data_IF_876895104193
#
_entry.id   IF_876895104193
#
_cell.length_a   1.000
_cell.length_b   1.000
_cell.length_c   1.000
_cell.angle_alpha   90.00
_cell.angle_beta   90.00
_cell.angle_gamma   90.00
#
_symmetry.space_group_name_H-M   'P 1'
#
loop_
_entity.id
_entity.type
_entity.pdbx_description
1 polymer ?
#
# COMPACT_ATOMS: atom_id res chain seq x y z
N UNK A 1 15.20 27.85 -10.63
CA UNK A 1 15.18 28.37 -9.40
C UNK A 1 13.55 28.44 -9.04
N UNK A 2 12.61 28.91 -9.28
CA UNK A 2 11.18 29.04 -9.16
C UNK A 2 10.71 27.37 -8.97
N UNK A 3 10.87 26.56 -9.49
CA UNK A 3 10.33 25.06 -9.98
C UNK A 3 10.39 24.45 -8.96
N UNK A 4 11.69 24.97 -8.05
CA UNK A 4 12.48 24.07 -7.00
C UNK A 4 11.84 24.19 -5.62
N UNK A 5 11.54 25.44 -5.98
CA UNK A 5 10.74 26.10 -4.77
C UNK A 5 8.75 25.92 -4.57
N UNK A 6 8.83 25.50 -5.84
CA UNK A 6 7.44 25.14 -5.41
C UNK A 6 6.80 23.43 -5.15
N UNK A 7 8.21 23.23 -5.06
CA UNK A 7 8.03 21.42 -5.17
C UNK A 7 8.53 21.38 -3.24
N UNK A 8 9.59 22.36 -2.72
CA UNK A 8 9.58 22.56 -1.61
C UNK A 8 8.37 22.76 -0.75
N UNK A 9 7.74 24.06 -1.37
CA UNK A 9 6.42 24.51 -0.80
C UNK A 9 5.15 23.41 -0.97
N UNK A 10 5.22 22.49 -1.48
CA UNK A 10 4.38 21.24 -1.74
C UNK A 10 4.72 19.90 -0.32
N UNK A 11 5.90 19.82 -0.52
CA UNK A 11 6.50 18.79 0.24
C UNK A 11 6.01 19.65 2.08
N UNK A 12 6.48 20.71 2.30
CA UNK A 12 6.20 21.48 3.76
C UNK A 12 4.71 21.55 3.29
N UNK A 13 3.79 21.64 3.00
CA UNK A 13 2.42 22.07 3.04
C UNK A 13 1.64 20.43 3.52
N UNK A 14 2.59 19.19 2.67
CA UNK A 14 2.03 18.02 3.12
C UNK A 14 2.24 17.55 4.06
N UNK A 15 3.06 17.33 4.54
CA UNK A 15 3.95 17.43 6.08
C UNK A 15 3.10 18.05 7.25
N UNK A 16 2.32 19.40 7.01
CA UNK A 16 1.83 20.28 8.10
C UNK A 16 0.52 19.79 8.20
N UNK A 17 -0.05 19.28 6.74
CA UNK A 17 -1.30 18.68 7.21
C UNK A 17 -1.18 17.45 7.62
N UNK A 18 -0.31 16.38 7.35
CA UNK A 18 -0.51 15.30 8.15
C UNK A 18 -0.26 15.86 9.58
N UNK A 19 0.40 16.65 10.02
CA UNK A 19 0.56 16.58 11.84
C UNK A 19 -0.30 17.05 12.02
N UNK A 20 -1.25 17.75 11.12
CA UNK A 20 -2.63 18.23 11.59
C UNK A 20 -3.42 17.14 11.81
N UNK A 21 -3.85 16.34 10.96
CA UNK A 21 -4.14 15.38 10.80
C UNK A 21 -4.44 13.94 12.07
N UNK A 22 -2.80 13.96 12.59
CA UNK A 22 -2.28 12.94 13.26
C UNK A 22 -2.90 13.55 14.97
N UNK A 23 -2.75 15.24 14.66
CA UNK A 23 -2.91 15.28 16.22
C UNK A 23 -4.68 16.01 16.35
N UNK A 24 -5.50 16.15 15.48
CA UNK A 24 -6.99 16.06 15.13
C UNK A 24 -7.25 14.05 15.95
N UNK A 25 -6.75 13.37 15.56
CA UNK A 25 -6.87 12.30 15.83
C UNK A 25 -6.77 11.18 17.12
N UNK A 26 -5.29 11.71 17.50
CA UNK A 26 -5.14 11.91 18.74
C UNK A 26 -6.00 12.25 20.02
N UNK A 27 -6.67 13.44 19.72
CA UNK A 27 -7.21 13.97 20.69
C UNK A 27 -9.06 13.61 20.20
N UNK A 28 -9.31 12.95 19.33
CA UNK A 28 -11.00 12.38 19.42
C UNK A 28 -10.46 10.83 20.08
N UNK A 29 -9.06 10.22 19.96
CA UNK A 29 -9.05 9.14 20.92
C UNK A 29 -8.64 9.24 22.45
N UNK A 30 -8.20 10.44 23.01
CA UNK A 30 -8.28 10.71 24.33
C UNK A 30 -10.11 11.38 24.99
N UNK A 31 -11.09 11.46 23.92
CA UNK A 31 -11.97 11.70 24.15
C UNK A 31 -12.88 10.56 24.58
N UNK A 32 -12.87 9.87 23.15
CA UNK A 32 -13.47 8.60 23.22
C UNK A 32 -13.51 7.47 24.41
N UNK A 33 -11.96 7.85 25.03
CA UNK A 33 -11.61 6.37 26.21
C UNK A 33 -12.32 7.28 27.50
N UNK A 34 -12.68 8.58 27.54
CA UNK A 34 -13.37 8.90 28.44
C UNK A 34 -14.71 8.65 28.69
N UNK A 35 -15.34 8.89 27.62
CA UNK A 35 -16.99 8.28 27.59
C UNK A 35 -16.78 6.90 27.53
N UNK A 36 -16.22 6.44 27.26
CA UNK A 36 -15.94 4.26 27.35
C UNK A 36 -15.82 4.19 29.11
N UNK A 37 -15.03 5.43 29.88
CA UNK A 37 -15.11 4.71 31.36
C UNK A 37 -16.48 5.41 32.22
N UNK A 38 -17.08 5.64 31.45
CA UNK A 38 -18.70 6.85 32.21
C UNK A 38 -19.14 5.58 31.95
N UNK A 39 -19.75 4.65 30.86
CA UNK A 39 -20.81 4.04 30.58
C UNK A 39 -20.37 2.24 31.43
N UNK A 40 -19.22 2.02 32.10
CA UNK A 40 -19.11 0.80 32.44
C UNK A 40 -19.83 0.36 33.85
N UNK A 41 -20.35 1.62 34.16
CA UNK A 41 -21.51 1.14 35.68
C UNK A 41 -22.53 1.52 35.35
N UNK A 42 -23.31 0.47 35.47
CA UNK A 42 -24.65 -0.43 35.20
C UNK A 42 -25.20 -1.46 34.89
N UNK A 43 -25.43 -2.91 34.99
CA UNK A 43 -25.89 -3.07 35.64
C UNK A 43 -26.48 -4.38 34.91
N UNK A 44 -26.55 -5.87 35.42
CA UNK A 44 -28.06 -6.76 35.64
C UNK A 44 -28.12 -7.62 33.94
N UNK A 45 -27.76 -8.59 34.35
CA UNK A 45 -28.50 -10.09 33.65
C UNK A 45 -29.67 -9.91 33.54
N UNK A 46 -29.65 -10.20 31.64
CA UNK A 46 -31.46 -11.35 31.57
C UNK A 46 -31.33 -11.90 30.43
N UNK A 47 -31.28 -12.77 30.57
CA UNK A 47 -31.03 -14.15 29.37
C UNK A 47 -32.42 -13.90 28.90
N UNK A 48 -32.40 -14.15 27.37
CA UNK A 48 -33.73 -14.28 26.71
C UNK A 48 -33.12 -14.82 26.02
N UNK A 49 -33.51 -16.16 25.27
CA UNK A 49 -33.37 -16.37 23.87
C UNK A 49 -34.53 -15.95 22.85
N UNK A 50 -34.90 -15.39 21.78
CA UNK A 50 -35.69 -15.72 20.98
C UNK A 50 -35.45 -15.33 19.56
N UNK A 51 -35.33 -16.34 18.44
CA UNK A 51 -35.30 -16.35 17.09
C UNK A 51 -35.89 -15.91 16.54
N UNK A 52 -35.42 -15.28 15.60
CA UNK A 52 -35.88 -14.60 14.49
C UNK A 52 -35.86 -14.88 13.36
N UNK A 53 -36.28 -15.15 12.75
CA UNK A 53 -36.26 -15.59 11.16
C UNK A 53 -35.03 -14.98 10.14
N UNK A 54 -34.50 -15.78 9.71
CA UNK A 54 -33.62 -15.58 8.20
C UNK A 54 -35.03 -15.54 7.07
N UNK A 55 -35.25 -14.50 7.38
CA UNK A 55 -36.32 -13.68 5.98
C UNK A 55 -36.28 -12.08 5.02
N UNK A 56 -35.18 -12.15 5.21
CA UNK A 56 -34.88 -10.76 4.98
C UNK A 56 -33.28 -10.62 4.32
N UNK A 57 -32.68 -11.25 3.55
CA UNK A 57 -31.33 -10.86 3.23
C UNK A 57 -31.20 -10.56 1.78
N UNK A 58 -32.54 -10.80 1.34
CA UNK A 58 -32.37 -10.47 -0.49
C UNK A 58 -32.89 -9.37 -1.13
N UNK A 59 -32.79 -8.44 -0.52
CA UNK A 59 -33.48 -6.89 -0.98
C UNK A 59 -32.49 -5.90 -0.57
N UNK A 60 -31.53 -5.91 0.29
CA UNK A 60 -30.18 -5.00 0.87
C UNK A 60 -29.11 -5.11 -0.46
N UNK A 61 -28.90 -6.46 -1.15
CA UNK A 61 -28.01 -6.34 -2.08
C UNK A 61 -28.13 -5.54 -3.03
N UNK A 62 -29.19 -4.23 -3.28
CA UNK A 62 -29.63 -3.93 -4.75
C UNK A 62 -29.07 -2.77 -5.32
N UNK A 63 -28.59 -1.98 -3.68
CA UNK A 63 -28.03 -0.81 -4.07
C UNK A 63 -26.79 0.08 -3.72
N UNK A 64 -25.60 -0.72 -3.85
CA UNK A 64 -24.40 -0.79 -3.93
C UNK A 64 -23.52 -1.80 -4.99
N UNK A 65 -23.54 -1.34 -5.93
CA UNK A 65 -22.87 -1.99 -7.07
C UNK A 65 -21.67 -1.05 -7.57
N UNK A 66 -20.61 -1.15 -6.95
CA UNK A 66 -19.27 -1.28 -7.07
C UNK A 66 -18.91 -1.51 -8.77
N UNK A 67 -18.44 -0.32 -9.43
CA UNK A 67 -18.67 -0.21 -11.20
C UNK A 67 -16.69 -0.66 -11.25
N UNK A 68 -17.25 -0.88 -12.42
CA UNK A 68 -15.77 -1.40 -12.61
C UNK A 68 -14.60 -0.79 -12.78
N UNK A 69 -14.53 0.56 -12.89
CA UNK A 69 -13.74 1.88 -12.22
C UNK A 69 -13.87 2.05 -11.33
N UNK A 70 -13.86 1.49 -9.70
CA UNK A 70 -14.06 1.75 -9.04
C UNK A 70 -13.14 1.15 -7.64
N UNK A 71 -12.82 1.41 -6.56
CA UNK A 71 -11.95 0.40 -5.65
C UNK A 71 -12.79 0.59 -4.24
N UNK A 72 -12.55 -0.33 -3.69
CA UNK A 72 -13.13 -0.24 -1.84
C UNK A 72 -11.69 0.56 -1.14
N UNK A 73 -12.12 1.21 -0.24
CA UNK A 73 -10.60 1.43 0.47
C UNK A 73 -11.21 1.50 1.57
N UNK A 74 -10.86 0.46 2.66
CA UNK A 74 -11.10 0.21 3.98
C UNK A 74 -9.74 0.22 5.23
N UNK A 75 -10.14 1.14 6.51
CA UNK A 75 -9.75 1.21 7.23
C UNK A 75 -9.75 2.63 7.37
N UNK A 76 -9.27 3.59 8.80
CA UNK A 76 -8.93 4.67 8.84
C UNK A 76 -7.76 5.02 8.13
N UNK A 77 -6.57 4.32 8.59
CA UNK A 77 -4.96 4.74 8.35
C UNK A 77 -5.63 4.65 6.16
N UNK A 78 -5.81 3.66 6.13
CA UNK A 78 -6.10 3.43 4.33
C UNK A 78 -6.47 5.11 3.67
N UNK A 79 -7.84 4.64 4.37
CA UNK A 79 -8.61 6.45 4.22
C UNK A 79 -8.05 7.73 4.14
N UNK A 80 -7.84 7.72 5.48
CA UNK A 80 -6.94 8.87 5.46
C UNK A 80 -5.86 9.48 4.03
N UNK A 81 -5.50 8.36 4.26
CA UNK A 81 -3.81 7.99 2.88
C UNK A 81 -4.52 8.92 1.70
N UNK A 82 -5.70 8.01 1.38
CA UNK A 82 -6.28 8.00 -0.12
C UNK A 82 -7.19 9.60 -0.12
N UNK A 83 -7.98 10.26 0.94
CA UNK A 83 -8.21 11.50 0.67
C UNK A 83 -7.03 12.34 0.75
N UNK A 84 -5.61 12.23 1.29
CA UNK A 84 -4.86 12.90 1.32
C UNK A 84 -4.17 13.47 -0.47
N UNK A 85 -4.34 12.22 -1.46
CA UNK A 85 -3.44 11.67 -2.41
C UNK A 85 -4.10 12.73 -3.37
N UNK A 86 -4.15 13.96 -3.69
CA UNK A 86 -4.82 14.36 -4.71
C UNK A 86 -4.85 14.56 -5.99
N UNK A 87 -4.17 13.15 -6.55
CA UNK A 87 -3.62 12.88 -7.54
C UNK A 87 -5.07 11.77 -7.70
N UNK A 88 -5.64 11.25 -6.92
CA UNK A 88 -6.65 9.90 -6.63
C UNK A 88 -7.89 11.00 -7.15
N UNK A 89 -8.77 10.43 -7.95
CA UNK A 89 -10.22 10.19 -8.05
C UNK A 89 -11.00 9.95 -6.68
N UNK A 90 -11.86 10.86 -6.02
CA UNK A 90 -12.88 10.31 -4.86
C UNK A 90 -14.58 9.88 -5.28
N UNK A 91 -14.99 9.23 -5.36
CA UNK A 91 -16.23 9.29 -5.14
C UNK A 91 -17.18 9.54 -3.99
N UNK A 92 -17.57 8.54 -3.14
CA UNK A 92 -17.75 9.24 -1.82
C UNK A 92 -17.54 8.21 -0.75
N UNK A 93 -18.14 8.61 0.35
CA UNK A 93 -17.29 7.88 1.51
C UNK A 93 -18.18 7.24 2.49
N UNK A 94 -18.86 6.22 2.80
CA UNK A 94 -19.71 5.45 3.63
C UNK A 94 -19.00 5.39 4.70
N UNK A 95 -20.37 5.67 6.27
CA UNK A 95 -19.37 5.47 7.65
C UNK A 95 -20.68 5.18 8.18
N UNK A 96 -20.81 4.85 9.79
CA UNK A 96 -22.13 5.16 10.45
C UNK A 96 -22.25 6.19 11.14
N UNK A 97 -23.13 6.51 11.62
CA UNK A 97 -23.74 7.71 12.53
C UNK A 97 -22.81 8.12 13.39
N UNK A 98 -22.46 7.08 14.33
CA UNK A 98 -21.14 7.84 15.47
C UNK A 98 -19.83 7.99 14.80
N UNK A 99 -19.50 8.00 13.68
CA UNK A 99 -18.64 8.63 12.94
C UNK A 99 -18.27 9.35 11.94
N UNK A 100 -19.85 9.38 11.57
CA UNK A 100 -19.91 11.05 10.18
C UNK A 100 -19.40 12.25 10.92
N UNK A 101 -19.90 12.86 12.21
CA UNK A 101 -19.03 13.91 12.60
C UNK A 101 -17.31 14.10 12.66
N UNK A 102 -16.79 13.15 12.91
CA UNK A 102 -15.27 13.01 12.30
C UNK A 102 -15.07 12.94 11.06
N UNK A 103 -15.41 12.58 10.57
CA UNK A 103 -15.26 11.81 8.93
C UNK A 103 -15.36 13.28 7.97
N UNK A 104 -16.75 13.84 8.41
CA UNK A 104 -17.32 15.19 7.92
C UNK A 104 -16.26 16.13 8.26
N UNK A 105 -15.48 16.55 9.62
CA UNK A 105 -14.36 17.38 10.04
C UNK A 105 -13.19 16.76 9.23
N UNK A 106 -13.04 15.76 8.91
CA UNK A 106 -11.31 15.37 8.07
C UNK A 106 -11.47 15.86 6.82
N UNK A 107 -12.68 15.90 5.84
CA UNK A 107 -13.13 16.08 4.79
C UNK A 107 -13.01 17.13 4.43
N UNK A 108 -13.33 18.38 5.25
CA UNK A 108 -13.52 19.66 5.39
C UNK A 108 -12.08 20.70 5.70
N UNK A 109 -11.42 19.99 7.03
CA UNK A 109 -9.97 20.03 6.74
C UNK A 109 -9.20 19.79 5.78
N UNK A 110 -9.29 18.77 5.36
CA UNK A 110 -8.28 18.42 4.06
C UNK A 110 -8.86 19.36 2.21
N UNK A 111 -9.85 19.98 2.94
CA UNK A 111 -10.54 21.08 1.74
C UNK A 111 -11.28 20.08 0.65
N UNK A 112 -11.57 18.89 0.82
CA UNK A 112 -11.86 18.31 0.16
C UNK A 112 -13.74 18.13 0.11
N UNK A 113 -14.75 18.08 -1.40
CA UNK A 113 -16.12 18.09 -1.48
C UNK A 113 -16.33 16.60 -2.25
N UNK A 114 -16.57 16.02 -1.31
CA UNK A 114 -17.23 14.87 -1.46
C UNK A 114 -18.49 14.48 -0.80
N UNK A 115 -19.39 13.54 -1.25
CA UNK A 115 -20.38 13.09 -0.35
C UNK A 115 -20.04 11.88 0.52
N UNK A 116 -20.80 12.35 1.48
CA UNK A 116 -20.40 11.24 2.49
C UNK A 116 -22.14 10.45 2.66
N UNK A 117 -21.90 9.72 2.98
CA UNK A 117 -23.32 8.71 2.99
C UNK A 117 -23.32 7.96 4.72
N UNK A 118 -24.20 7.79 5.11
CA UNK A 118 -24.22 7.34 6.31
C UNK A 118 -25.12 6.35 6.21
N UNK A 119 -24.80 4.94 7.25
CA UNK A 119 -25.35 3.47 6.80
C UNK A 119 -25.19 2.73 8.01
N UNK A 120 -26.19 1.75 8.19
CA UNK A 120 -25.95 0.86 9.13
C UNK A 120 -24.40 0.04 8.90
N UNK A 121 -24.19 -0.09 10.16
CA UNK A 121 -22.67 -1.14 10.33
C UNK A 121 -22.70 -2.89 9.68
N UNK A 122 -24.05 -2.78 9.45
CA UNK A 122 -24.21 -4.64 8.50
C UNK A 122 -23.96 -3.96 7.22
N UNK A 123 -24.29 -2.94 6.64
CA UNK A 123 -24.32 -2.42 5.35
C UNK A 123 -23.15 -2.80 4.97
N UNK A 124 -21.96 -1.45 5.79
CA UNK A 124 -20.69 -1.62 5.47
C UNK A 124 -19.84 -2.65 5.84
N UNK A 125 -20.72 -4.12 6.54
CA UNK A 125 -20.14 -5.02 6.55
C UNK A 125 -20.54 -6.02 5.30
N UNK A 126 -21.28 -5.72 4.50
CA UNK A 126 -21.53 -6.58 3.09
C UNK A 126 -20.80 -6.00 2.45
N UNK A 127 -21.13 -4.59 2.12
CA UNK A 127 -20.09 -3.55 1.23
C UNK A 127 -18.28 -3.83 0.78
N UNK A 128 -18.18 -4.59 2.44
CA UNK A 128 -16.64 -4.80 2.42
C UNK A 128 -16.44 -6.35 2.50
N UNK A 129 -17.51 -6.95 1.97
CA UNK A 129 -17.34 -8.33 1.99
C UNK A 129 -16.85 -9.12 3.54
N UNK A 130 -17.28 -8.85 4.28
CA UNK A 130 -17.36 -9.06 5.74
C UNK A 130 -16.13 -8.94 6.45
N UNK A 131 -15.27 -7.97 5.61
CA UNK A 131 -13.91 -7.35 6.20
C UNK A 131 -13.61 -6.68 7.38
N UNK A 132 -12.98 -6.46 8.28
CA UNK A 132 -13.00 -5.64 8.70
C UNK A 132 -12.38 -4.08 7.93
N UNK A 133 -13.73 -2.92 8.44
CA UNK A 133 -13.56 -1.61 7.34
C UNK A 133 -13.66 -0.52 9.10
N UNK A 134 -13.60 -1.06 10.45
CA UNK A 134 -13.41 -0.10 10.87
C UNK A 134 -14.47 1.34 11.29
N UNK A 135 -15.77 0.80 10.38
CA UNK A 135 -16.79 1.93 10.58
C UNK A 135 -16.32 3.07 9.13
N UNK A 136 -15.53 2.67 8.16
CA UNK A 136 -15.34 3.85 7.31
C UNK A 136 -14.70 3.13 6.46
N UNK A 137 -15.57 3.33 4.83
CA UNK A 137 -15.56 3.02 3.15
C UNK A 137 -14.75 4.12 2.54
N UNK A 138 -14.23 4.39 2.21
CA UNK A 138 -14.08 5.41 0.68
C UNK A 138 -14.51 4.48 -0.39
N UNK A 139 -15.05 5.17 -1.39
CA UNK A 139 -14.86 4.50 -2.99
C UNK A 139 -13.98 5.71 -3.96
N UNK A 140 -13.17 5.22 -4.30
CA UNK A 140 -12.01 5.67 -5.49
C UNK A 140 -11.98 5.17 -6.53
N UNK A 141 -11.43 5.75 -7.79
CA UNK A 141 -10.78 5.50 -8.82
C UNK A 141 -9.66 4.22 -8.17
N UNK A 142 -9.00 3.68 -9.14
CA UNK A 142 -8.00 2.68 -8.99
C UNK A 142 -6.87 3.56 -9.20
N UNK A 143 -5.66 3.56 -8.08
CA UNK A 143 -4.41 4.58 -8.47
C UNK A 143 -3.87 3.93 -10.08
N UNK A 144 -3.35 4.59 -10.76
CA UNK A 144 -3.18 4.71 -12.10
C UNK A 144 -1.84 4.79 -11.99
N UNK A 145 -1.30 3.66 -12.69
CA UNK A 145 0.45 2.88 -12.63
C UNK A 145 1.45 3.22 -13.79
N UNK A 146 2.53 4.33 -13.17
CA UNK A 146 3.14 4.53 -14.53
C UNK A 146 4.07 3.75 -14.94
N UNK A 147 4.39 3.59 -16.25
CA UNK A 147 5.10 2.86 -16.99
C UNK A 147 6.54 2.90 -16.59
N UNK A 148 7.52 2.05 -17.24
CA UNK A 148 9.05 1.97 -16.91
C UNK A 148 9.70 3.42 -17.16
N UNK A 149 9.17 3.47 -18.43
CA UNK A 149 9.84 5.00 -19.35
C UNK A 149 9.25 6.35 -18.33
N UNK A 150 8.04 6.52 -18.30
CA UNK A 150 7.88 7.59 -17.17
C UNK A 150 8.59 7.50 -16.21
N UNK A 151 8.63 6.65 -15.17
CA UNK A 151 9.21 6.71 -14.39
C UNK A 151 10.39 6.59 -14.59
N UNK A 152 11.90 6.46 -15.19
CA UNK A 152 12.77 6.45 -15.79
C UNK A 152 13.10 8.28 -16.09
N UNK A 153 12.29 9.21 -16.90
CA UNK A 153 12.28 10.04 -17.17
C UNK A 153 12.15 11.07 -15.89
N UNK A 154 10.80 10.43 -15.32
CA UNK A 154 10.71 11.44 -13.90
C UNK A 154 12.23 11.52 -12.75
N UNK A 155 12.91 10.43 -13.12
CA UNK A 155 13.88 10.40 -12.24
C UNK A 155 15.14 10.69 -12.85
N UNK A 156 15.10 10.99 -13.99
CA UNK A 156 16.54 11.82 -14.69
C UNK A 156 17.42 12.79 -14.40
N UNK A 157 16.82 13.47 -13.70
CA UNK A 157 17.71 14.30 -12.61
C UNK A 157 17.82 14.42 -11.24
N UNK A 158 17.82 12.88 -10.85
CA UNK A 158 17.75 12.93 -9.41
C UNK A 158 19.30 12.33 -9.39
N UNK A 159 20.09 13.48 -8.39
CA UNK A 159 21.48 13.01 -8.49
C UNK A 159 21.60 12.90 -7.02
N UNK A 160 20.83 13.24 -5.81
CA UNK A 160 21.22 13.19 -4.86
C UNK A 160 21.67 11.97 -3.95
N UNK A 161 20.72 10.52 -4.53
CA UNK A 161 21.25 9.38 -4.20
C UNK A 161 20.83 8.08 -5.25
N UNK A 162 21.34 7.07 -5.25
CA UNK A 162 21.14 6.05 -5.99
C UNK A 162 19.72 5.53 -5.72
N UNK A 163 18.95 5.19 -7.30
CA UNK A 163 17.43 4.69 -7.13
C UNK A 163 17.75 3.58 -7.01
N UNK A 164 16.54 3.27 -5.98
CA UNK A 164 16.55 1.43 -5.55
C UNK A 164 14.88 1.16 -6.27
N UNK A 165 14.34 0.21 -6.50
CA UNK A 165 13.18 -0.54 -7.08
C UNK A 165 13.48 -1.90 -6.79
N UNK A 166 11.98 -2.42 -6.23
CA UNK A 166 11.60 -3.49 -5.86
C UNK A 166 10.61 -4.05 -7.34
N UNK A 167 11.03 -5.33 -7.90
CA UNK A 167 10.46 -5.68 -8.95
C UNK A 167 9.55 -7.09 -8.59
N UNK A 168 8.18 -7.20 -8.76
CA UNK A 168 7.37 -9.09 -8.34
C UNK A 168 7.39 -9.23 -9.52
N UNK A 169 7.68 -10.43 -10.07
CA UNK A 169 7.74 -11.05 -10.73
C UNK A 169 6.37 -12.26 -10.49
N UNK A 170 5.00 -12.22 -11.24
CA UNK A 170 4.00 -13.24 -10.64
C UNK A 170 3.56 -12.91 -9.04
N UNK A 171 3.81 -11.89 -8.57
CA UNK A 171 3.33 -12.25 -7.11
C UNK A 171 1.69 -12.06 -6.87
N UNK A 172 0.99 -12.84 -6.81
CA UNK A 172 -0.53 -12.69 -7.10
C UNK A 172 -1.01 -12.48 -6.08
N UNK A 173 -0.72 -12.60 -4.40
CA UNK A 173 -1.50 -12.19 -3.55
C UNK A 173 -1.80 -10.54 -3.58
N UNK A 174 -2.69 -10.35 -3.38
CA UNK A 174 -3.19 -8.97 -2.33
C UNK A 174 -2.46 -7.97 -1.27
N UNK A 175 -2.50 -9.52 -0.47
CA UNK A 175 -1.87 -9.01 0.84
C UNK A 175 -0.59 -9.18 0.85
N UNK A 176 -0.02 -9.78 0.05
CA UNK A 176 1.78 -10.09 0.24
C UNK A 176 2.25 -8.45 -0.90
N UNK A 177 1.42 -8.52 -1.97
CA UNK A 177 1.69 -6.99 -2.24
C UNK A 177 1.25 -5.42 -1.68
N UNK A 178 0.25 -5.80 -1.15
CA UNK A 178 0.36 -4.97 0.03
C UNK A 178 1.34 -4.69 1.09
N UNK A 179 1.59 -5.82 1.56
CA UNK A 179 2.67 -5.68 2.57
C UNK A 179 4.11 -5.46 2.01
N UNK A 180 4.53 -5.71 0.82
CA UNK A 180 5.59 -5.22 0.58
C UNK A 180 5.62 -3.45 0.26
N UNK A 181 4.49 -3.04 -0.21
CA UNK A 181 4.43 -1.54 -0.48
C UNK A 181 4.44 -1.22 0.71
N UNK A 182 3.82 -1.44 1.74
CA UNK A 182 4.11 -1.02 3.24
C UNK A 182 5.88 -0.98 3.53
N UNK A 183 6.37 -1.99 2.95
CA UNK A 183 7.69 -2.14 3.56
C UNK A 183 8.45 -1.42 2.64
N UNK A 184 8.46 -1.23 1.42
CA UNK A 184 8.89 -0.12 0.16
C UNK A 184 8.92 1.12 0.48
N UNK A 185 7.35 1.89 1.50
CA UNK A 185 7.27 3.19 1.47
C UNK A 185 8.08 3.51 2.77
N UNK A 186 8.42 2.25 3.50
CA UNK A 186 8.87 2.69 5.28
C UNK A 186 10.75 2.57 5.18
N UNK A 187 10.94 1.52 4.18
CA UNK A 187 12.97 2.01 3.17
C UNK A 187 12.91 2.74 2.44
N UNK A 188 11.92 4.01 1.87
CA UNK A 188 11.84 4.94 1.00
C UNK A 188 12.37 4.32 -0.52
N UNK A 189 12.19 2.92 -0.98
CA UNK A 189 12.13 2.78 -2.00
C UNK A 189 11.57 3.72 -3.24
N UNK A 190 12.46 3.92 -4.13
CA UNK A 190 11.81 5.06 -5.07
C UNK A 190 10.45 4.50 -5.73
N UNK A 191 10.49 3.28 -5.79
CA UNK A 191 9.15 2.71 -6.74
C UNK A 191 9.09 0.99 -6.36
N UNK A 192 7.71 0.51 -6.83
CA UNK A 192 7.50 -0.56 -6.86
C UNK A 192 6.85 -1.20 -8.20
N UNK A 193 7.88 -2.14 -8.80
CA UNK A 193 7.07 -2.27 -10.48
C UNK A 193 6.72 -3.71 -10.23
N UNK A 194 5.34 -4.33 -11.08
CA UNK A 194 4.66 -5.05 -10.88
C UNK A 194 4.57 -5.35 -12.40
N UNK A 195 4.85 -6.87 -12.91
CA UNK A 195 4.33 -7.27 -14.05
C UNK A 195 2.67 -7.25 -14.11
N UNK A 196 2.54 -6.82 -15.93
CA UNK A 196 1.28 -6.45 -16.18
C UNK A 196 0.01 -7.83 -16.38
N UNK A 197 1.27 -9.01 -15.94
CA UNK A 197 0.27 -10.58 -16.73
C UNK A 197 0.45 -10.38 -15.02
N UNK A 198 -0.33 -11.28 -14.63
CA UNK A 198 -0.77 -12.31 -13.47
C UNK A 198 -0.53 -11.51 -11.90
N UNK A 199 -0.18 -10.15 -12.01
CA UNK A 199 -0.37 -9.04 -10.93
C UNK A 199 -1.81 -8.72 -10.47
N UNK A 200 -2.00 -8.48 -9.21
CA UNK A 200 -3.30 -8.02 -8.92
C UNK A 200 -3.51 -6.86 -9.25
N UNK A 201 -4.80 -6.82 -9.37
CA UNK A 201 -5.51 -5.26 -9.21
C UNK A 201 -5.35 -4.82 -8.21
N UNK A 202 -5.84 -2.99 -7.59
CA UNK A 202 -5.55 -3.01 -6.74
C UNK A 202 -6.91 -3.29 -5.70
N UNK A 203 -7.07 -3.68 -5.14
CA UNK A 203 -8.11 -4.58 -3.85
C UNK A 203 -8.28 -3.64 -2.09
N UNK A 204 -9.23 -3.99 -1.43
CA UNK A 204 -8.99 -3.65 -0.46
C UNK A 204 -8.90 -4.09 0.56
N UNK A 205 -8.01 -5.66 0.22
CA UNK A 205 -7.11 -6.18 0.87
C UNK A 205 -5.92 -6.06 0.80
N UNK A 206 -5.38 -5.07 -0.69
CA UNK A 206 -3.92 -4.85 -1.07
C UNK A 206 -3.67 -3.38 0.09
N UNK A 207 -4.83 -2.34 0.20
CA UNK A 207 -5.06 -1.18 0.40
C UNK A 207 -4.96 -1.22 2.21
N UNK A 208 -5.48 -1.92 2.90
CA UNK A 208 -5.57 -2.23 3.88
C UNK A 208 -3.72 -2.80 4.65
N UNK A 209 -3.57 -3.97 3.92
CA UNK A 209 -2.32 -4.21 4.13
C UNK A 209 -0.90 -3.53 3.92
N UNK A 210 -1.47 -2.52 3.15
CA UNK A 210 -0.79 -1.21 2.58
C UNK A 210 -0.08 -0.34 3.61
N UNK A 211 -2.00 -0.18 4.40
CA UNK A 211 -1.72 0.38 5.72
C UNK A 211 -1.73 1.89 5.28
N UNK A 212 -2.03 2.29 3.35
CA UNK A 212 -2.32 3.87 3.07
C UNK A 212 -0.73 4.36 2.19
N UNK A 213 0.12 3.22 2.16
CA UNK A 213 1.76 3.60 1.51
C UNK A 213 1.31 3.70 0.20
N UNK A 214 0.38 2.80 -0.55
CA UNK A 214 0.02 2.77 -1.66
C UNK A 214 -0.30 4.16 -2.57
N UNK A 215 -0.48 5.24 -1.45
CA UNK A 215 -1.28 6.43 -2.04
C UNK A 215 0.30 7.25 -2.11
N UNK A 216 1.65 6.48 -1.67
CA UNK A 216 2.89 7.22 -1.53
C UNK A 216 3.53 6.82 -2.44
N UNK A 217 3.91 5.65 -2.86
CA UNK A 217 5.28 5.08 -3.45
C UNK A 217 4.39 4.63 -4.68
N UNK A 218 5.72 5.35 -5.71
CA UNK A 218 5.27 5.18 -7.47
C UNK A 218 5.22 3.44 -7.62
N UNK A 219 4.16 2.74 -8.14
CA UNK A 219 3.70 2.00 -8.80
C UNK A 219 4.13 1.71 -10.51
N UNK A 220 4.37 0.76 -10.41
CA UNK A 220 5.21 1.12 -11.83
C UNK A 220 4.77 -0.51 -12.41
N UNK A 221 4.17 -0.29 -13.51
CA UNK A 221 4.06 -1.44 -14.70
C UNK A 221 4.95 -1.36 -15.64
N UNK A 222 4.78 -3.36 -15.32
CA UNK A 222 5.97 -3.64 -16.26
C UNK A 222 5.14 -4.20 -17.85
N UNK A 223 5.66 -4.04 -18.96
CA UNK A 223 4.57 -5.10 -19.84
C UNK A 223 5.43 -6.25 -20.42
N UNK A 224 7.01 -6.32 -20.88
CA UNK A 224 7.64 -7.63 -20.80
C UNK A 224 8.69 -7.34 -19.39
N UNK A 225 8.47 -8.50 -18.92
CA UNK A 225 9.59 -8.40 -18.00
C UNK A 225 11.58 -8.51 -18.66
N UNK A 226 11.59 -9.51 -19.35
CA UNK A 226 13.21 -9.50 -20.51
C UNK A 226 13.32 -8.06 -20.81
N UNK A 227 12.12 -7.88 -21.46
CA UNK A 227 12.75 -5.97 -22.27
C UNK A 227 12.84 -5.34 -21.31
N UNK A 228 11.58 -4.97 -20.49
CA UNK A 228 12.05 -4.20 -19.30
C UNK A 228 13.71 -4.30 -18.34
N UNK A 229 14.03 -5.71 -18.14
CA UNK A 229 14.91 -5.47 -17.31
C UNK A 229 16.46 -5.29 -18.64
N UNK A 230 16.34 -5.56 -19.66
CA UNK A 230 17.26 -4.61 -20.82
C UNK A 230 17.41 -3.08 -20.82
N UNK A 231 16.05 -2.94 -20.03
CA UNK A 231 15.85 -0.99 -20.19
C UNK A 231 16.50 -0.52 -18.97
N UNK A 232 16.42 -1.26 -17.93
CA UNK A 232 16.93 -0.70 -16.79
C UNK A 232 18.35 -0.56 -16.89
N UNK A 233 18.86 -1.86 -17.26
CA UNK A 233 20.37 -2.18 -17.40
C UNK A 233 21.19 -0.95 -18.41
N UNK A 234 20.19 -0.20 -19.62
CA UNK A 234 20.52 0.27 -20.64
C UNK A 234 20.61 2.08 -19.77
N UNK A 235 19.93 2.49 -18.56
CA UNK A 235 19.46 3.24 -17.56
C UNK A 235 20.39 3.17 -16.19
N UNK A 236 21.43 2.67 -16.60
CA UNK A 236 22.51 2.45 -15.32
C UNK A 236 22.34 2.03 -14.27
N UNK A 237 21.03 0.48 -14.29
CA UNK A 237 20.82 -0.11 -13.15
C UNK A 237 21.37 -1.53 -13.39
N UNK A 238 21.70 -1.96 -11.90
CA UNK A 238 22.69 -3.13 -11.60
C UNK A 238 21.30 -4.02 -11.09
N UNK A 239 20.55 -5.23 -12.28
CA UNK A 239 19.49 -5.99 -11.67
C UNK A 239 19.67 -7.05 -11.54
N UNK A 240 19.47 -7.61 -9.87
CA UNK A 240 19.32 -8.93 -9.14
C UNK A 240 18.18 -9.51 -9.58
N UNK A 241 18.59 -10.64 -9.41
CA UNK A 241 17.17 -11.75 -9.29
C UNK A 241 17.49 -12.39 -7.51
N UNK A 242 16.18 -12.16 -6.61
CA UNK A 242 16.18 -13.06 -5.31
C UNK A 242 15.95 -14.31 -5.82
N UNK A 243 17.13 -15.51 -5.67
CA UNK A 243 16.57 -16.29 -5.68
C UNK A 243 17.49 -18.11 -4.63
N UNK A 244 16.74 -18.94 -4.38
CA UNK A 244 17.21 -19.90 -3.44
C UNK A 244 18.58 -20.57 -4.21
N UNK A 245 20.15 -20.23 -3.93
CA UNK A 245 21.27 -20.66 -4.13
C UNK A 245 21.30 -20.30 -5.34
N UNK A 246 21.54 -18.77 -5.34
CA UNK A 246 22.03 -17.62 -5.70
C UNK A 246 23.29 -17.85 -5.41
N UNK A 247 24.28 -17.19 -6.27
CA UNK A 247 25.87 -17.39 -6.20
C UNK A 247 26.56 -16.22 -5.21
N UNK A 248 25.78 -15.34 -5.51
CA UNK A 248 25.76 -14.07 -4.93
C UNK A 248 24.92 -13.97 -3.01
N UNK A 249 25.41 -13.37 -2.12
CA UNK A 249 25.00 -13.32 -1.20
C UNK A 249 23.91 -11.10 -1.31
N UNK A 250 22.97 -11.55 -0.44
CA UNK A 250 21.72 -10.19 -0.06
C UNK A 250 23.20 -9.52 0.56
N UNK A 251 23.73 -9.56 1.25
CA UNK A 251 24.79 -8.52 2.16
C UNK A 251 26.24 -8.12 1.40
N UNK A 252 26.01 -8.27 0.11
CA UNK A 252 26.79 -7.59 -0.91
C UNK A 252 26.23 -6.38 -1.15
N UNK A 253 24.57 -6.37 -1.47
CA UNK A 253 23.78 -5.56 -1.43
C UNK A 253 24.50 -4.04 -0.84
N UNK A 254 25.02 -4.07 0.43
CA UNK A 254 25.06 -2.75 1.21
C UNK A 254 26.72 -2.42 0.96
N UNK A 255 27.86 -3.03 -0.27
CA UNK A 255 28.37 -1.96 -0.70
C UNK A 255 28.10 -1.78 -2.07
N UNK A 256 27.04 -1.77 -2.94
CA UNK A 256 26.42 -0.97 -4.24
C UNK A 256 26.46 0.37 -3.90
N UNK A 257 26.81 1.16 -4.76
CA UNK A 257 26.39 2.74 -4.71
C UNK A 257 25.61 3.27 -6.58
N UNK A 258 25.46 2.45 -7.19
CA UNK A 258 24.76 2.78 -8.16
C UNK A 258 23.44 2.55 -8.24
N UNK A 259 22.78 2.23 -8.86
CA UNK A 259 21.08 2.05 -9.29
C UNK A 259 20.52 0.80 -9.04
N UNK A 260 19.55 -0.09 -8.04
CA UNK A 260 19.69 -0.95 -8.03
C UNK A 260 18.03 -1.55 -8.52
N UNK A 261 17.70 -2.56 -9.15
CA UNK A 261 16.76 -3.01 -8.82
C UNK A 261 16.58 -4.89 -8.51
N UNK A 262 15.67 -5.33 -7.73
CA UNK A 262 15.88 -6.44 -7.63
C UNK A 262 15.10 -6.95 -7.59
N UNK A 263 14.26 -8.20 -7.95
CA UNK A 263 13.62 -9.04 -8.43
C UNK A 263 13.10 -9.97 -7.77
N UNK A 264 11.74 -10.27 -7.45
CA UNK A 264 11.15 -11.52 -6.16
C UNK A 264 10.48 -12.08 -7.11
N UNK A 265 10.82 -13.75 -7.20
CA UNK A 265 9.63 -14.01 -7.96
C UNK A 265 8.46 -14.67 -7.01
N UNK A 266 7.42 -15.43 -7.75
CA UNK A 266 6.25 -15.86 -6.84
C UNK A 266 6.75 -16.78 -6.04
N UNK A 267 5.97 -17.25 -4.80
CA UNK A 267 5.76 -18.04 -3.72
C UNK A 267 5.82 -19.37 -3.98
N UNK A 268 6.71 -20.39 -4.08
CA UNK A 268 7.26 -21.97 -4.37
C UNK A 268 8.14 -21.76 -5.66
N UNK A 269 7.28 -21.11 -6.69
CA UNK A 269 8.42 -21.54 -8.16
C UNK A 269 9.10 -20.44 -8.74
N UNK A 270 9.39 -19.35 -7.87
CA UNK A 270 10.47 -18.59 -7.79
C UNK A 270 10.33 -17.50 -9.06
N UNK A 271 11.44 -16.86 -9.26
CA UNK A 271 11.63 -16.31 -10.72
C UNK A 271 11.68 -17.01 -11.95
N UNK A 272 10.87 -16.68 -13.00
CA UNK A 272 10.50 -17.51 -14.32
C UNK A 272 12.35 -17.95 -14.75
N UNK A 273 12.54 -18.79 -15.77
CA UNK A 273 13.45 -18.89 -16.19
C UNK A 273 14.08 -17.48 -16.83
N UNK A 274 13.31 -17.37 -17.78
CA UNK A 274 13.78 -16.18 -18.12
C UNK A 274 14.63 -14.71 -17.53
N UNK A 275 13.74 -14.86 -16.87
CA UNK A 275 14.00 -13.68 -15.68
C UNK A 275 15.56 -13.42 -15.01
N UNK A 276 15.66 -14.88 -14.61
CA UNK A 276 16.92 -15.93 -14.19
C UNK A 276 17.94 -15.57 -15.48
N UNK A 277 17.85 -15.74 -16.31
CA UNK A 277 18.71 -15.61 -17.62
C UNK A 277 19.53 -14.18 -17.96
N UNK A 278 17.92 -13.18 -18.12
CA UNK A 278 18.60 -12.07 -18.24
C UNK A 278 19.03 -10.89 -17.11
N UNK A 279 18.90 -11.03 -15.81
CA UNK A 279 19.22 -10.45 -14.46
C UNK A 279 21.07 -10.64 -14.65
N UNK A 280 21.58 -9.20 -14.22
CA UNK A 280 22.93 -9.10 -13.87
C UNK A 280 23.42 -10.13 -12.84
N UNK A 281 23.02 -10.69 -11.91
CA UNK A 281 23.38 -11.68 -11.04
C UNK A 281 22.42 -12.14 -9.84
N UNK A 282 22.47 -13.33 -9.24
CA UNK A 282 21.58 -13.93 -8.47
C UNK A 282 21.96 -13.77 -6.96
N UNK A 283 21.24 -13.05 -6.50
CA UNK A 283 21.72 -13.31 -4.92
C UNK A 283 20.57 -14.19 -3.82
N UNK A 284 21.36 -14.36 -3.08
CA UNK A 284 20.13 -15.62 -1.88
C UNK A 284 20.21 -14.86 -0.67
N UNK A 285 19.34 -14.69 0.39
CA UNK A 285 19.00 -14.55 1.36
C UNK A 285 19.43 -16.18 2.52
N UNK A 286 20.90 -15.87 3.02
CA UNK A 286 21.21 -16.84 3.77
C UNK A 286 20.21 -17.60 4.95
N UNK A 287 19.68 -18.85 4.71
CA UNK A 287 18.52 -19.53 5.55
C UNK A 287 19.38 -20.92 6.27
N UNK A 288 18.34 -21.22 7.03
CA UNK A 288 18.82 -22.74 7.65
C UNK A 288 18.79 -23.65 5.92
N UNK A 289 19.19 -24.82 5.73
CA UNK A 289 19.21 -25.72 4.88
C UNK A 289 17.94 -26.59 4.88
N UNK A 290 17.34 -26.83 6.07
CA UNK A 290 16.14 -27.37 6.51
C UNK A 290 14.55 -26.21 5.94
N UNK A 291 15.03 -24.91 5.77
CA UNK A 291 14.02 -24.65 5.11
C UNK A 291 13.53 -23.94 4.00
N UNK A 292 13.00 -24.33 3.44
CA UNK A 292 13.00 -24.62 1.45
C UNK A 292 12.26 -23.05 1.60
N UNK A 293 11.72 -22.38 1.67
CA UNK A 293 11.32 -20.63 1.19
C UNK A 293 11.28 -19.80 2.12
N UNK A 294 11.12 -18.33 2.46
CA UNK A 294 10.37 -17.46 3.08
C UNK A 294 9.20 -16.63 2.32
N UNK A 295 8.17 -16.27 3.41
CA UNK A 295 7.28 -15.69 2.36
C UNK A 295 7.72 -14.11 1.53
N UNK A 296 7.26 -14.18 0.94
CA UNK A 296 7.89 -13.12 -0.22
C UNK A 296 8.18 -12.24 0.30
N UNK A 297 6.76 -11.49 0.99
CA UNK A 297 6.82 -9.90 1.97
C UNK A 297 7.57 -10.26 2.65
N UNK A 298 8.13 -10.96 3.13
CA UNK A 298 9.63 -11.00 4.36
C UNK A 298 11.08 -10.59 3.48
N UNK A 299 10.84 -11.43 2.93
CA UNK A 299 11.97 -11.58 1.44
C UNK A 299 12.26 -10.55 1.07
N UNK A 300 11.45 -9.37 0.72
CA UNK A 300 11.39 -8.22 0.08
C UNK A 300 11.69 -7.22 1.40
N UNK A 301 11.25 -7.36 2.20
CA UNK A 301 11.15 -6.62 3.87
C UNK A 301 12.88 -6.74 3.97
N UNK A 302 13.58 -7.96 4.02
CA UNK A 302 14.89 -8.13 4.03
C UNK A 302 16.07 -7.69 3.30
N UNK A 303 15.40 -7.82 2.13
CA UNK A 303 15.79 -7.00 0.75
C UNK A 303 16.30 -5.25 0.56
N UNK A 304 14.76 -5.03 1.17
CA UNK A 304 14.97 -3.43 1.28
C UNK A 304 15.61 -2.79 2.26
N UNK A 305 15.79 -3.77 3.62
CA UNK A 305 16.15 -3.06 4.31
C UNK A 305 17.88 -3.09 4.15
N UNK A 306 18.69 -4.09 3.12
CA UNK A 306 19.59 -3.97 2.99
C UNK A 306 20.13 -2.76 1.77
N UNK A 307 19.30 -2.84 1.20
CA UNK A 307 19.60 -1.69 -0.07
C UNK A 307 19.54 -0.43 1.01
N UNK A 308 18.73 -0.08 2.12
CA UNK A 308 18.79 1.41 2.37
C UNK A 308 19.86 1.82 3.58
N UNK A 309 20.75 0.26 3.98
CA UNK A 309 22.08 0.95 5.09
C UNK A 309 22.54 1.78 4.41
N UNK A 310 22.92 2.24 2.94
CA UNK A 310 23.85 3.38 2.56
C UNK A 310 23.04 4.85 2.65
N UNK A 311 21.49 4.39 2.85
CA UNK A 311 20.65 5.87 2.36
C UNK A 311 20.30 6.20 3.62
N UNK A 312 19.83 5.56 4.33
CA UNK A 312 19.22 6.14 5.99
C UNK A 312 20.74 5.97 6.87
N UNK A 313 21.21 7.01 7.11
CA UNK A 313 21.49 7.53 8.29
C UNK A 313 20.89 7.32 9.59
N UNK A 314 21.39 6.75 10.34
CA UNK A 314 20.41 6.58 11.34
C UNK A 314 21.23 7.44 12.99
N UNK A 315 19.72 8.39 12.64
CA UNK A 315 20.12 9.54 13.23
C UNK A 315 20.15 9.14 14.90
#
# INVERSE_FOLDING_TARGET
MLYTQALRNRKGLFKCQQKKIKVAFKQDLIMNNKHKKLKSTKGTKSSKKSGFASKNINNFSKNFKIQPNQVIISGKHSTLSALGNRKRKLFYLVTTEDHCITWRRTVEDLGLSIEIKIKEKEELDELNNLKPHQNIILIAEPLQRTSLDEFLISKQHQTSYPIRIIILDQVTDPQNVGAIIRSAHAFKMDGLALSQTNSPSETAAMSKASSGAIERLEIIQLSNMAREIKKLQQSNFTVYGLAHGGAGDIFDLERETGNIAVILGSEGKGLRRLTREKVDALITIPMNEESESLNVSNAACITMLQLQKNIIKIK
#
